data_IF_507380985749
#
_entry.id   IF_507380985749
#
_cell.length_a   1.000
_cell.length_b   1.000
_cell.length_c   1.000
_cell.angle_alpha   90.00
_cell.angle_beta   90.00
_cell.angle_gamma   90.00
#
_symmetry.space_group_name_H-M   'P 1'
#
loop_
_entity.id
_entity.type
_entity.pdbx_description
1 polymer ?
#
# COMPACT_ATOMS: atom_id res chain seq x y z
N UNK A 1 26.89 4.02 -7.54
CA UNK A 1 27.99 3.50 -6.91
C UNK A 1 28.12 1.88 -6.20
N UNK A 2 29.34 1.37 -6.16
CA UNK A 2 29.49 0.16 -5.15
C UNK A 2 30.82 0.22 -4.36
N UNK A 3 30.90 0.25 -2.97
CA UNK A 3 32.29 0.06 -2.31
C UNK A 3 32.41 -1.27 -1.64
N UNK A 4 33.54 -1.58 -1.70
CA UNK A 4 34.08 -3.07 -0.80
C UNK A 4 35.32 -3.15 -0.16
N UNK A 5 35.56 -3.25 0.81
CA UNK A 5 36.93 -3.98 1.47
C UNK A 5 37.68 -5.31 1.55
N UNK A 6 38.30 -5.31 1.23
CA UNK A 6 39.43 -6.57 1.82
C UNK A 6 40.15 -6.68 2.90
N UNK A 7 41.32 -7.25 3.10
CA UNK A 7 42.66 -7.49 3.93
C UNK A 7 43.65 -6.39 3.21
N UNK A 8 43.46 -6.30 1.88
CA UNK A 8 44.66 -5.61 1.19
C UNK A 8 44.25 -4.42 0.42
N UNK A 9 43.37 -4.01 0.92
CA UNK A 9 42.73 -3.00 -0.46
C UNK A 9 41.27 -2.41 -0.26
N UNK A 10 40.56 -0.81 -0.33
CA UNK A 10 39.37 -0.36 -1.03
C UNK A 10 39.29 -0.81 -2.16
N UNK A 11 37.59 -0.86 -3.05
CA UNK A 11 37.37 -0.71 -3.77
C UNK A 11 36.47 -0.06 -4.08
N UNK A 12 36.13 0.74 -4.95
CA UNK A 12 35.15 1.49 -5.55
C UNK A 12 34.72 1.48 -6.88
N UNK A 13 33.27 0.88 -7.12
CA UNK A 13 32.76 0.96 -8.48
C UNK A 13 32.17 2.23 -9.07
N UNK A 14 32.48 2.88 -10.33
CA UNK A 14 31.75 3.86 -10.62
C UNK A 14 30.55 3.42 -11.81
N UNK A 15 29.74 3.55 -11.68
CA UNK A 15 29.12 3.30 -13.04
C UNK A 15 29.34 4.22 -14.39
N UNK A 16 29.57 3.43 -15.90
CA UNK A 16 30.23 4.32 -16.82
C UNK A 16 28.68 5.66 -16.86
N UNK A 17 27.75 5.31 -16.77
CA UNK A 17 26.48 6.54 -16.66
C UNK A 17 26.78 7.08 -15.89
N UNK A 18 26.65 7.36 -14.42
CA UNK A 18 27.40 8.07 -13.68
C UNK A 18 28.84 9.23 -13.75
N UNK A 19 29.42 7.92 -14.50
CA UNK A 19 30.78 9.07 -15.57
C UNK A 19 30.15 9.71 -16.64
N UNK A 20 29.26 9.70 -17.07
CA UNK A 20 28.76 9.85 -18.64
C UNK A 20 29.38 9.47 -20.07
N UNK A 21 30.56 8.64 -19.46
CA UNK A 21 30.57 8.21 -20.22
C UNK A 21 30.06 6.79 -21.35
N UNK A 22 28.78 6.42 -20.79
CA UNK A 22 27.56 5.46 -21.26
C UNK A 22 26.37 6.04 -21.31
N UNK A 23 25.60 5.85 -21.93
CA UNK A 23 24.11 6.62 -21.99
C UNK A 23 23.37 5.73 -21.30
N UNK A 24 23.63 4.25 -21.10
CA UNK A 24 22.93 3.20 -20.49
C UNK A 24 22.95 3.31 -18.90
N UNK A 25 21.71 3.29 -18.16
CA UNK A 25 21.73 3.14 -16.53
C UNK A 25 22.16 2.00 -15.97
N UNK A 26 22.03 1.05 -17.11
CA UNK A 26 22.43 -0.74 -16.20
C UNK A 26 23.59 -1.49 -16.57
N UNK A 27 24.66 -0.87 -15.57
CA UNK A 27 26.25 -1.60 -15.24
C UNK A 27 25.91 -2.64 -14.63
N UNK A 28 26.31 -3.59 -14.21
CA UNK A 28 26.40 -4.58 -13.70
C UNK A 28 28.33 -4.30 -12.80
N UNK A 29 27.93 -4.89 -11.52
CA UNK A 29 29.55 -4.86 -11.01
C UNK A 29 30.12 -6.37 -10.86
N UNK A 30 31.82 -6.03 -11.83
CA UNK A 30 32.48 -7.09 -11.60
C UNK A 30 33.25 -7.50 -10.85
N UNK A 31 32.54 -8.54 -9.83
CA UNK A 31 33.67 -9.07 -8.63
C UNK A 31 34.97 -9.81 -8.74
N UNK A 32 34.88 -10.50 -10.04
CA UNK A 32 35.96 -11.66 -10.62
C UNK A 32 35.74 -11.65 -11.80
N UNK A 33 37.06 -12.12 -12.76
CA UNK A 33 37.05 -12.83 -13.92
C UNK A 33 36.71 -13.95 -14.05
N UNK A 34 35.56 -13.87 -15.25
CA UNK A 34 34.72 -14.83 -15.43
C UNK A 34 35.62 -16.35 -15.33
N UNK A 35 36.96 -16.44 -15.51
CA UNK A 35 37.63 -17.98 -15.72
C UNK A 35 38.48 -17.85 -14.46
N UNK A 36 37.94 -17.13 -13.27
CA UNK A 36 38.20 -17.15 -12.27
C UNK A 36 37.17 -18.34 -11.28
N UNK A 37 38.50 -19.32 -11.12
CA UNK A 37 37.99 -20.51 -10.09
C UNK A 37 37.93 -20.52 -8.66
N UNK A 38 39.05 -19.73 -8.32
CA UNK A 38 39.37 -19.69 -6.90
C UNK A 38 37.94 -18.91 -5.66
N UNK A 39 37.28 -20.36 -4.38
CA UNK A 39 36.40 -19.81 -4.22
C UNK A 39 36.50 -18.46 -3.10
N UNK A 40 35.24 -17.73 -3.27
CA UNK A 40 35.24 -16.04 -2.49
C UNK A 40 33.77 -16.30 -1.24
N UNK A 41 34.42 -15.42 -0.78
CA UNK A 41 32.77 -14.85 0.10
C UNK A 41 32.94 -13.53 0.02
N UNK A 42 31.44 -13.32 -0.22
CA UNK A 42 30.86 -11.89 -0.62
C UNK A 42 30.23 -11.48 0.89
N UNK A 43 30.54 -10.36 1.80
CA UNK A 43 29.85 -10.39 2.63
C UNK A 43 29.00 -8.86 2.70
N UNK A 44 27.16 -8.76 2.72
CA UNK A 44 27.14 -7.57 2.67
C UNK A 44 25.87 -7.33 4.04
N UNK A 45 25.08 -6.34 3.98
CA UNK A 45 23.99 -5.76 4.94
C UNK A 45 22.67 -5.74 3.72
N UNK A 46 21.50 -6.68 3.93
CA UNK A 46 20.69 -7.18 3.09
C UNK A 46 21.63 -7.29 1.46
N UNK A 47 22.20 -8.16 1.47
CA UNK A 47 23.48 -8.61 0.58
C UNK A 47 22.52 -8.72 -0.89
N UNK A 48 21.20 -9.40 -0.91
CA UNK A 48 21.08 -9.82 -2.10
C UNK A 48 20.65 -8.31 -2.95
N UNK A 49 20.48 -7.20 -2.48
CA UNK A 49 19.88 -6.10 -3.02
C UNK A 49 21.55 -5.68 -3.87
N UNK A 50 22.25 -5.80 -3.54
CA UNK A 50 24.03 -5.63 -4.06
C UNK A 50 24.31 -6.87 -5.16
N UNK A 51 23.31 -8.13 -4.59
CA UNK A 51 24.04 -9.40 -5.31
C UNK A 51 23.41 -9.22 -6.83
N UNK A 52 22.02 -9.03 -6.67
CA UNK A 52 21.64 -8.53 -7.97
C UNK A 52 22.39 -7.62 -9.16
N UNK A 53 23.14 -7.21 -8.69
CA UNK A 53 24.21 -5.96 -9.51
C UNK A 53 25.42 -6.77 -9.81
N UNK A 54 26.07 -7.79 -9.38
CA UNK A 54 26.94 -8.68 -9.83
C UNK A 54 26.91 -9.06 -10.95
N UNK A 55 28.09 -9.05 -11.71
CA UNK A 55 27.71 -9.25 -13.41
C UNK A 55 27.62 -10.49 -13.14
N UNK A 56 28.79 -11.74 -12.72
CA UNK A 56 29.01 -12.83 -12.43
C UNK A 56 27.53 -14.14 -12.02
N UNK A 57 26.46 -13.24 -11.01
CA UNK A 57 25.40 -13.84 -10.72
C UNK A 57 24.32 -13.86 -11.94
N UNK A 58 24.84 -13.03 -13.16
CA UNK A 58 23.84 -13.17 -13.90
C UNK A 58 24.57 -14.55 -15.67
N UNK A 59 25.39 -14.92 -14.85
CA UNK A 59 26.02 -16.10 -15.73
C UNK A 59 25.05 -17.65 -15.24
N UNK A 60 24.96 -18.44 -16.40
CA UNK A 60 24.19 -19.85 -15.78
C UNK A 60 25.42 -20.86 -15.08
N UNK A 61 26.43 -20.93 -15.78
CA UNK A 61 27.30 -21.30 -14.44
C UNK A 61 27.34 -20.75 -13.33
N UNK A 62 27.60 -21.12 -12.26
CA UNK A 62 27.89 -20.44 -11.14
C UNK A 62 29.03 -20.21 -11.06
N UNK A 63 29.23 -18.80 -10.35
CA UNK A 63 30.62 -18.62 -9.92
C UNK A 63 31.05 -19.23 -8.56
N UNK A 64 32.51 -19.66 -8.44
CA UNK A 64 32.58 -20.03 -7.02
C UNK A 64 32.69 -19.23 -5.49
N UNK A 65 31.35 -18.27 -5.51
CA UNK A 65 31.15 -17.22 -4.39
C UNK A 65 29.97 -17.22 -3.65
N UNK A 66 30.42 -17.10 -2.62
CA UNK A 66 29.37 -17.24 -1.60
C UNK A 66 28.57 -16.13 -1.12
N UNK A 67 27.76 -15.65 -0.68
CA UNK A 67 27.35 -14.52 0.16
C UNK A 67 26.73 -14.52 1.19
N UNK A 68 26.87 -13.79 2.33
CA UNK A 68 26.59 -13.46 3.69
C UNK A 68 26.02 -12.30 3.92
N UNK A 69 24.82 -12.50 4.37
CA UNK A 69 23.94 -11.34 4.46
C UNK A 69 24.13 -11.15 6.54
N UNK A 70 24.75 -9.85 6.76
CA UNK A 70 24.63 -9.58 8.16
C UNK A 70 23.05 -9.58 8.89
N UNK A 71 22.26 -8.83 8.20
CA UNK A 71 20.91 -8.56 8.61
C UNK A 71 19.93 -10.35 8.46
N UNK A 72 20.59 -10.99 7.94
CA UNK A 72 19.70 -12.26 8.06
C UNK A 72 20.49 -13.15 9.61
N UNK A 73 21.81 -12.77 9.83
CA UNK A 73 22.56 -13.19 10.80
C UNK A 73 21.53 -12.54 11.78
N UNK A 74 21.64 -10.85 11.47
CA UNK A 74 20.68 -10.35 12.95
C UNK A 74 19.44 -11.05 13.45
N UNK A 75 18.62 -11.00 12.25
CA UNK A 75 17.32 -11.68 12.14
C UNK A 75 17.16 -13.17 13.11
N UNK A 76 17.90 -13.73 12.75
CA UNK A 76 18.22 -15.24 13.69
C UNK A 76 18.45 -14.89 15.08
N UNK A 77 19.38 -13.80 14.94
CA UNK A 77 20.12 -13.60 16.90
C UNK A 77 19.10 -12.93 17.42
N UNK A 78 18.85 -11.63 17.09
CA UNK A 78 18.06 -10.28 17.69
C UNK A 78 17.20 -9.37 17.27
N UNK A 79 16.43 -10.23 16.08
CA UNK A 79 15.54 -10.21 15.09
C UNK A 79 14.06 -9.92 15.84
N UNK A 80 13.30 -9.17 15.47
CA UNK A 80 11.66 -8.88 15.54
C UNK A 80 10.90 -9.88 14.69
N UNK A 81 9.72 -10.18 15.43
CA UNK A 81 8.62 -10.73 14.64
C UNK A 81 7.60 -9.13 14.10
N UNK A 82 7.05 -10.30 13.07
CA UNK A 82 6.17 -8.44 12.27
C UNK A 82 5.46 -8.06 13.56
N UNK A 83 4.70 -8.46 13.68
CA UNK A 83 3.95 -8.14 15.68
C UNK A 83 4.71 -7.14 16.25
N UNK A 84 5.72 -7.45 16.82
CA UNK A 84 6.87 -6.97 17.72
C UNK A 84 6.81 -5.46 17.32
N UNK A 85 7.38 -5.37 15.77
CA UNK A 85 7.70 -4.01 15.02
C UNK A 85 7.43 -2.84 15.67
N UNK A 86 5.99 -2.87 15.81
CA UNK A 86 5.01 -1.86 15.98
C UNK A 86 5.34 -1.29 17.55
N UNK A 87 5.49 -2.14 18.55
CA UNK A 87 5.97 -2.06 19.89
C UNK A 87 7.69 -1.25 19.72
N UNK A 88 8.16 -2.27 18.89
CA UNK A 88 9.62 -1.63 19.33
C UNK A 88 9.73 -0.43 19.05
N UNK A 89 9.09 0.42 17.97
CA UNK A 89 9.16 1.63 17.53
C UNK A 89 8.72 2.63 18.47
N UNK A 90 7.44 2.13 19.20
CA UNK A 90 6.92 3.06 20.20
C UNK A 90 7.74 3.20 21.37
N UNK A 91 8.33 1.90 21.81
CA UNK A 91 9.51 1.90 22.97
C UNK A 91 10.74 3.01 22.90
N UNK A 92 11.55 2.30 21.54
CA UNK A 92 12.47 3.10 20.81
C UNK A 92 12.26 4.82 20.76
N UNK A 93 11.04 4.98 19.92
CA UNK A 93 10.62 6.48 20.54
C UNK A 93 10.82 6.97 22.28
N UNK A 94 9.76 6.60 22.80
CA UNK A 94 9.64 6.73 24.12
C UNK A 94 10.86 7.25 24.80
N UNK A 95 12.26 6.24 24.83
CA UNK A 95 13.57 6.03 24.92
C UNK A 95 14.03 7.41 24.25
N UNK A 96 14.18 7.95 22.66
CA UNK A 96 14.46 9.18 22.69
C UNK A 96 13.80 10.49 23.10
N UNK A 97 12.87 10.20 23.39
CA UNK A 97 12.23 11.16 23.84
C UNK A 97 11.97 11.76 25.41
N UNK A 98 12.79 10.79 26.04
CA UNK A 98 12.74 10.17 27.59
C UNK A 98 11.16 10.48 27.99
N UNK A 99 10.34 9.94 27.94
CA UNK A 99 8.75 10.13 28.17
C UNK A 99 8.94 8.57 29.67
N UNK A 100 9.05 9.10 30.49
CA UNK A 100 9.24 8.35 31.79
C UNK A 100 8.09 7.57 31.82
N UNK A 101 6.61 7.96 31.88
CA UNK A 101 5.96 8.03 32.07
C UNK A 101 5.32 6.42 31.52
N UNK A 102 5.51 6.46 29.82
CA UNK A 102 5.69 4.97 28.84
C UNK A 102 6.86 4.30 29.25
N UNK A 103 7.64 4.84 29.31
CA UNK A 103 8.73 3.77 29.78
C UNK A 103 8.81 2.91 31.51
N UNK A 104 8.03 3.61 32.13
CA UNK A 104 7.90 3.04 33.56
C UNK A 104 6.78 1.67 33.33
N UNK A 105 5.92 2.23 32.77
CA UNK A 105 4.93 1.05 32.72
C UNK A 105 5.05 0.32 31.89
N UNK A 106 5.95 0.37 31.17
CA UNK A 106 6.35 -1.02 29.97
C UNK A 106 7.79 -1.30 30.15
N UNK A 107 8.16 -0.77 31.79
CA UNK A 107 9.70 -1.68 31.98
C UNK A 107 9.77 -2.89 31.77
N UNK A 108 9.08 -3.83 32.22
CA UNK A 108 9.20 -5.38 31.76
C UNK A 108 9.38 -5.90 30.29
N UNK A 109 8.26 -5.29 29.73
CA UNK A 109 7.94 -5.79 28.22
C UNK A 109 9.22 -5.04 27.42
N UNK A 110 9.80 -3.51 27.76
CA UNK A 110 10.93 -2.65 27.19
C UNK A 110 11.90 -3.59 27.29
N UNK A 111 12.70 -4.73 28.65
CA UNK A 111 13.78 -5.24 28.39
C UNK A 111 14.09 -5.79 27.12
N UNK A 112 13.03 -6.94 26.34
CA UNK A 112 13.44 -7.70 25.16
C UNK A 112 13.68 -6.47 24.07
N UNK A 113 13.37 -5.37 24.24
CA UNK A 113 13.62 -4.35 22.94
C UNK A 113 15.00 -4.03 23.67
N UNK A 114 15.60 -3.48 24.11
CA UNK A 114 17.17 -3.43 24.52
C UNK A 114 18.14 -4.44 23.72
N UNK A 115 17.79 -5.65 23.69
CA UNK A 115 18.65 -6.69 23.10
C UNK A 115 18.13 -7.14 21.39
N UNK A 116 17.23 -6.16 20.65
CA UNK A 116 16.82 -6.46 19.64
C UNK A 116 16.35 -4.98 18.76
N UNK A 117 16.69 -5.29 17.93
CA UNK A 117 16.05 -4.23 16.59
C UNK A 117 15.69 -4.46 15.48
N UNK A 118 15.13 -3.39 14.64
CA UNK A 118 14.84 -3.81 13.30
C UNK A 118 15.91 -3.88 12.52
N UNK A 119 15.70 -4.47 11.36
CA UNK A 119 16.57 -4.88 10.39
C UNK A 119 17.32 -4.01 9.77
N UNK A 120 17.25 -2.85 9.61
CA UNK A 120 18.23 -1.86 8.49
C UNK A 120 19.34 -1.47 9.64
N UNK A 121 20.65 -1.84 8.81
CA UNK A 121 22.22 -1.54 8.94
C UNK A 121 22.47 -0.82 10.59
N UNK A 122 21.64 0.53 10.53
CA UNK A 122 21.22 1.83 11.39
C UNK A 122 21.31 1.38 12.48
N UNK A 123 20.19 0.85 12.71
CA UNK A 123 19.55 -0.01 14.07
C UNK A 123 20.49 -1.14 14.38
N UNK A 124 20.63 -1.80 13.83
CA UNK A 124 21.43 -3.22 13.39
C UNK A 124 22.82 -2.58 14.52
N UNK A 125 23.62 -1.87 13.58
CA UNK A 125 24.50 -0.91 14.19
C UNK A 125 24.45 -0.32 15.31
N UNK A 126 23.40 0.07 15.77
CA UNK A 126 23.56 1.03 16.93
C UNK A 126 23.19 -0.28 17.79
N UNK A 127 22.30 -1.39 17.49
CA UNK A 127 22.29 -2.42 18.67
C UNK A 127 23.46 -3.33 18.97
N UNK A 128 24.26 -3.43 17.79
CA UNK A 128 25.41 -4.55 18.46
C UNK A 128 27.16 -3.55 18.74
N UNK A 129 27.15 -2.47 18.01
CA UNK A 129 28.07 -1.68 17.88
C UNK A 129 27.94 -0.07 18.27
N UNK A 130 27.09 0.20 19.13
CA UNK A 130 26.57 1.55 19.16
C UNK A 130 27.11 2.83 18.69
N UNK A 131 26.97 2.93 17.59
CA UNK A 131 27.12 3.55 16.05
C UNK A 131 25.73 3.74 15.62
N UNK A 132 25.83 5.24 15.67
CA UNK A 132 24.69 6.26 15.05
C UNK A 132 25.25 6.66 14.07
N UNK A 133 23.89 6.67 12.60
CA UNK A 133 24.30 6.63 11.31
C UNK A 133 23.81 7.85 11.37
N UNK A 134 24.01 8.83 10.08
CA UNK A 134 23.16 9.92 10.10
C UNK A 134 21.82 9.57 8.11
N UNK A 135 21.20 9.74 8.15
CA UNK A 135 19.89 9.84 7.20
C UNK A 135 20.17 10.28 5.82
N UNK A 136 21.02 11.44 6.07
CA UNK A 136 20.85 12.47 5.67
C UNK A 136 21.51 12.29 3.47
N UNK A 137 22.53 11.76 4.13
CA UNK A 137 23.61 11.48 2.84
C UNK A 137 22.86 10.48 1.77
N UNK A 138 22.25 9.44 2.51
CA UNK A 138 21.58 8.37 1.56
C UNK A 138 20.43 9.14 1.01
N UNK A 139 19.92 10.02 1.41
CA UNK A 139 18.55 10.99 0.62
C UNK A 139 19.12 11.29 -0.96
N UNK A 140 20.45 11.87 -1.05
CA UNK A 140 21.23 11.95 -2.21
C UNK A 140 20.75 10.93 -3.15
N UNK A 141 20.98 9.55 -2.93
CA UNK A 141 20.44 8.55 -3.70
C UNK A 141 19.41 7.99 -4.06
N UNK A 142 18.39 8.35 -3.15
CA UNK A 142 16.80 8.02 -3.53
C UNK A 142 15.83 9.13 -4.34
N UNK A 143 15.94 10.55 -3.59
CA UNK A 143 15.49 11.45 -4.36
C UNK A 143 16.40 13.01 -5.33
N UNK A 144 18.06 12.32 -5.12
CA UNK A 144 18.66 13.54 -6.13
C UNK A 144 18.60 13.11 -7.32
N UNK A 145 19.07 14.01 -7.93
CA UNK A 145 19.70 14.10 -9.48
C UNK A 145 21.04 13.68 -9.42
N UNK A 146 21.40 12.75 -10.75
CA UNK A 146 22.69 12.17 -11.01
C UNK A 146 23.75 13.46 -11.29
N UNK A 147 23.07 14.80 -11.47
CA UNK A 147 24.12 16.67 -11.50
C UNK A 147 24.65 16.29 -10.08
N UNK A 148 23.81 16.25 -8.92
CA UNK A 148 23.60 16.28 -7.73
C UNK A 148 24.69 14.94 -6.89
N UNK A 149 24.71 13.79 -7.58
CA UNK A 149 25.70 12.61 -7.13
C UNK A 149 26.53 13.09 -7.63
N UNK A 150 27.19 13.48 -8.99
CA UNK A 150 27.83 13.98 -9.30
C UNK A 150 28.85 15.09 -8.62
N UNK A 151 27.99 16.49 -8.24
CA UNK A 151 28.60 17.33 -7.46
C UNK A 151 29.19 16.94 -6.33
N UNK A 152 28.56 15.87 -5.78
CA UNK A 152 28.92 15.28 -4.15
C UNK A 152 29.65 14.23 -4.21
N UNK A 153 29.81 14.23 -5.52
CA UNK A 153 30.89 12.39 -5.67
C UNK A 153 31.49 11.87 -3.96
N UNK A 154 32.81 12.76 -3.55
CA UNK A 154 33.81 12.43 -2.58
C UNK A 154 32.75 12.35 -1.35
N UNK A 155 31.70 12.87 -0.89
CA UNK A 155 30.80 12.62 0.09
C UNK A 155 30.21 11.29 -0.16
N UNK A 156 29.71 11.50 -1.11
CA UNK A 156 28.82 10.04 -1.42
C UNK A 156 29.68 8.95 -0.90
N UNK A 157 31.05 8.63 -2.29
CA UNK A 157 32.13 7.63 -2.13
C UNK A 157 32.45 7.30 -0.27
N UNK A 158 32.18 8.37 -0.13
CA UNK A 158 32.55 8.17 1.65
C UNK A 158 32.00 7.54 2.69
N UNK A 159 30.42 7.97 2.25
CA UNK A 159 29.47 7.52 2.88
C UNK A 159 29.66 5.63 2.50
N UNK A 160 29.40 5.35 1.19
CA UNK A 160 29.53 3.97 0.65
C UNK A 160 30.65 3.21 1.54
N UNK A 161 31.28 3.89 1.29
CA UNK A 161 32.97 3.56 2.17
C UNK A 161 32.79 2.92 3.66
N UNK A 162 31.87 4.08 4.55
CA UNK A 162 31.38 4.15 5.66
C UNK A 162 30.54 2.78 5.97
N UNK A 163 29.64 2.67 5.18
CA UNK A 163 28.50 1.50 5.08
C UNK A 163 29.41 0.03 5.12
N UNK A 164 30.56 -0.21 4.59
CA UNK A 164 31.15 -1.17 4.04
C UNK A 164 31.97 -1.60 5.82
N UNK A 165 32.40 0.10 6.18
CA UNK A 165 33.21 -0.74 7.23
C UNK A 165 32.38 -0.85 8.61
N UNK A 166 31.03 -0.15 8.88
CA UNK A 166 29.91 -0.57 9.59
C UNK A 166 29.22 -1.90 9.17
N UNK A 167 28.76 -2.25 8.11
CA UNK A 167 28.82 -3.72 7.60
C UNK A 167 29.79 -4.86 8.62
N UNK A 168 31.32 -4.61 8.14
CA UNK A 168 32.16 -5.49 8.74
C UNK A 168 32.35 -5.27 10.19
N UNK A 169 32.21 -4.31 10.75
CA UNK A 169 31.64 -4.08 12.11
C UNK A 169 30.53 -5.11 12.94
N UNK A 170 29.51 -4.95 12.22
CA UNK A 170 28.22 -5.29 12.67
C UNK A 170 28.93 -6.81 12.42
N UNK A 171 29.33 -7.50 11.75
CA UNK A 171 29.44 -8.94 11.38
C UNK A 171 30.38 -9.44 12.34
N UNK A 172 30.89 -8.76 12.77
CA UNK A 172 32.19 -9.13 14.41
C UNK A 172 31.34 -9.60 15.61
N UNK A 173 29.81 -8.84 15.24
CA UNK A 173 29.28 -8.92 16.56
C UNK A 173 27.87 -10.41 16.34
N UNK A 174 27.41 -9.68 15.72
CA UNK A 174 26.73 -10.56 15.37
C UNK A 174 26.72 -12.04 15.06
N UNK A 175 27.91 -12.32 13.64
CA UNK A 175 27.86 -13.37 13.59
C UNK A 175 28.61 -14.47 14.72
N UNK A 176 29.80 -14.29 15.52
CA UNK A 176 29.70 -14.88 17.12
C UNK A 176 28.28 -15.21 17.84
N UNK A 177 27.20 -14.40 17.63
CA UNK A 177 25.80 -14.03 18.39
C UNK A 177 25.22 -14.83 17.36
N UNK A 178 25.10 -15.39 16.44
CA UNK A 178 24.24 -16.07 15.55
C UNK A 178 24.37 -17.63 15.93
N UNK A 179 26.48 -18.11 15.97
CA UNK A 179 26.64 -19.05 16.34
C UNK A 179 26.29 -19.70 17.90
N UNK A 180 26.36 -18.82 18.60
CA UNK A 180 26.20 -18.65 19.80
C UNK A 180 24.15 -19.41 20.17
N UNK A 181 23.73 -18.87 19.05
CA UNK A 181 22.15 -18.89 18.89
C UNK A 181 21.59 -20.47 18.06
N UNK A 182 22.63 -20.66 17.38
CA UNK A 182 22.54 -21.47 16.78
C UNK A 182 24.08 -21.94 16.11
N UNK A 183 23.94 -23.32 17.17
CA UNK A 183 25.27 -23.36 16.84
C UNK A 183 25.77 -24.65 15.93
N UNK A 184 24.69 -25.55 15.39
CA UNK A 184 24.83 -26.15 14.43
C UNK A 184 25.17 -26.21 12.94
N UNK A 185 26.42 -26.65 12.56
CA UNK A 185 26.77 -25.97 11.42
C UNK A 185 25.56 -25.98 10.40
N UNK A 186 24.73 -26.52 10.09
CA UNK A 186 23.93 -27.04 8.87
C UNK A 186 23.03 -25.95 9.51
N UNK A 187 22.85 -25.12 10.33
CA UNK A 187 21.99 -23.68 10.05
C UNK A 187 23.15 -22.66 9.31
N UNK A 188 24.07 -22.56 9.88
CA UNK A 188 25.33 -21.71 8.94
C UNK A 188 24.95 -21.51 7.36
N UNK A 189 25.24 -23.05 7.01
CA UNK A 189 25.35 -23.77 5.72
C UNK A 189 24.17 -23.51 5.07
N UNK A 190 23.06 -23.44 5.46
CA UNK A 190 21.30 -23.31 5.58
C UNK A 190 21.14 -21.80 4.88
N UNK A 191 21.52 -20.81 5.62
CA UNK A 191 22.07 -19.39 5.56
C UNK A 191 22.76 -19.14 4.03
N UNK A 192 23.50 -20.01 3.85
CA UNK A 192 24.69 -19.76 2.89
C UNK A 192 23.75 -19.66 1.44
N UNK A 193 23.26 -21.47 1.64
CA UNK A 193 22.99 -21.82 0.31
C UNK A 193 21.19 -21.18 -0.35
N UNK A 194 20.67 -21.05 1.00
CA UNK A 194 19.22 -20.40 0.55
C UNK A 194 19.43 -18.47 0.19
N UNK A 195 20.89 -18.15 -0.37
CA UNK A 195 20.93 -16.93 -0.39
C UNK A 195 21.46 -17.11 -2.17
N UNK A 196 21.70 -18.84 -2.23
CA UNK A 196 21.83 -19.30 -3.98
C UNK A 196 21.15 -19.08 -4.75
N UNK A 197 19.78 -18.74 -4.44
CA UNK A 197 18.60 -19.17 -5.15
C UNK A 197 18.68 -18.45 -6.17
N UNK A 198 18.42 -19.09 -7.88
CA UNK A 198 18.45 -17.82 -8.79
C UNK A 198 16.70 -18.16 -9.40
N UNK A 199 16.25 -17.46 -10.05
CA UNK A 199 14.63 -17.88 -11.14
C UNK A 199 15.51 -17.81 -12.81
N UNK A 200 15.43 -19.01 -13.33
CA UNK A 200 15.71 -18.64 -14.80
C UNK A 200 14.35 -18.25 -15.41
N UNK A 201 14.59 -17.31 -16.29
CA UNK A 201 13.59 -16.94 -16.86
C UNK A 201 14.31 -16.67 -18.63
N UNK A 202 13.69 -17.27 -19.15
CA UNK A 202 13.87 -16.76 -20.69
C UNK A 202 13.50 -15.52 -21.39
N UNK A 203 14.08 -15.59 -22.60
CA UNK A 203 13.43 -14.32 -23.70
C UNK A 203 11.90 -13.95 -23.66
N UNK A 204 10.99 -15.05 -23.17
CA UNK A 204 9.94 -15.11 -23.21
C UNK A 204 9.16 -14.25 -22.39
N UNK A 205 9.89 -13.81 -21.15
CA UNK A 205 9.53 -13.76 -19.76
C UNK A 205 8.96 -12.04 -19.76
N UNK A 206 9.22 -10.96 -20.46
CA UNK A 206 8.89 -10.03 -21.12
C UNK A 206 7.05 -9.63 -21.72
N UNK A 207 7.01 -10.96 -22.48
CA UNK A 207 5.86 -11.27 -23.46
C UNK A 207 5.16 -11.83 -22.46
N UNK A 208 5.07 -12.42 -21.44
CA UNK A 208 4.56 -13.07 -20.21
C UNK A 208 4.00 -11.70 -19.04
N UNK A 209 5.05 -10.88 -18.77
CA UNK A 209 4.39 -9.87 -18.32
C UNK A 209 3.76 -9.08 -19.22
N UNK A 210 3.91 -8.74 -20.25
CA UNK A 210 2.71 -7.97 -21.33
C UNK A 210 1.67 -8.59 -21.59
N UNK A 211 1.32 -10.01 -21.59
CA UNK A 211 0.27 -10.78 -21.71
C UNK A 211 -0.93 -10.28 -20.15
N UNK A 212 0.22 -10.48 -19.43
CA UNK A 212 -0.40 -10.49 -17.91
C UNK A 212 -0.96 -8.91 -17.74
N UNK A 213 -0.22 -8.38 -17.82
CA UNK A 213 -1.17 -6.61 -18.08
C UNK A 213 -1.74 -6.49 -19.08
N UNK A 214 -1.80 -6.93 -20.53
CA UNK A 214 -2.84 -6.72 -21.11
C UNK A 214 -4.33 -7.08 -20.47
N UNK A 215 -4.14 -8.54 -19.83
CA UNK A 215 -5.66 -9.00 -19.55
C UNK A 215 -5.86 -8.50 -18.02
N UNK A 216 -4.90 -7.90 -17.26
CA UNK A 216 -5.53 -7.02 -16.40
C UNK A 216 -6.23 -6.01 -16.82
N UNK A 217 -6.03 -5.29 -17.49
CA UNK A 217 -6.22 -3.62 -17.67
C UNK A 217 -7.79 -4.00 -18.65
N UNK A 218 -7.74 -5.23 -19.45
CA UNK A 218 -8.86 -5.59 -20.25
C UNK A 218 -9.92 -6.25 -19.24
N UNK A 219 -9.53 -6.78 -18.08
CA UNK A 219 -10.40 -6.98 -17.15
C UNK A 219 -10.95 -6.30 -16.24
N UNK A 220 -10.30 -5.12 -16.04
CA UNK A 220 -10.26 -3.71 -15.17
C UNK A 220 -11.49 -3.07 -16.23
N UNK A 221 -11.15 -2.88 -17.30
CA UNK A 221 -12.35 -1.96 -18.83
C UNK A 221 -13.40 -2.85 -18.41
N UNK A 222 -13.20 -4.20 -18.66
CA UNK A 222 -14.36 -4.81 -18.61
C UNK A 222 -15.10 -4.62 -17.13
N UNK A 223 -14.97 -4.67 -16.32
CA UNK A 223 -15.94 -4.66 -15.17
C UNK A 223 -16.12 -2.96 -14.74
N UNK A 224 -15.15 -2.09 -15.70
CA UNK A 224 -15.56 -0.28 -15.48
C UNK A 224 -16.88 -0.23 -15.92
N UNK A 225 -16.21 -1.21 -17.50
CA UNK A 225 -17.79 -0.93 -18.57
C UNK A 225 -19.25 -1.35 -17.91
N UNK A 226 -19.17 -2.52 -17.75
CA UNK A 226 -20.16 -3.30 -17.08
C UNK A 226 -20.99 -2.28 -15.72
N UNK A 227 -20.26 -1.98 -14.81
CA UNK A 227 -20.46 -0.89 -13.88
C UNK A 227 -21.08 0.13 -14.40
N UNK A 228 -20.56 1.18 -15.42
CA UNK A 228 -21.16 2.48 -16.06
C UNK A 228 -22.92 1.33 -16.63
N UNK A 229 -22.91 0.72 -17.46
CA UNK A 229 -23.80 0.33 -17.76
C UNK A 229 -25.13 -0.10 -16.61
N UNK A 230 -25.19 -0.49 -15.72
CA UNK A 230 -25.06 -0.73 -14.36
C UNK A 230 -26.09 0.91 -14.00
N UNK A 231 -25.19 2.07 -13.82
CA UNK A 231 -25.03 3.07 -13.56
C UNK A 231 -26.34 3.97 -14.73
N UNK A 232 -26.08 3.35 -15.90
CA UNK A 232 -26.99 4.17 -17.02
C UNK A 232 -28.07 3.22 -16.56
N UNK A 233 -28.54 1.78 -16.75
CA UNK A 233 -29.86 0.99 -16.71
C UNK A 233 -30.23 1.64 -15.20
N UNK A 234 -29.60 2.02 -14.18
CA UNK A 234 -29.87 2.75 -12.77
C UNK A 234 -31.02 4.06 -13.14
N UNK A 235 -30.44 4.62 -13.75
CA UNK A 235 -30.67 6.27 -14.05
C UNK A 235 -31.85 6.03 -14.96
N UNK A 236 -32.09 5.15 -15.80
CA UNK A 236 -33.05 4.73 -16.39
C UNK A 236 -34.65 3.51 -16.50
N UNK A 237 -34.06 3.46 -14.52
CA UNK A 237 -35.62 2.57 -13.83
C UNK A 237 -36.53 3.77 -13.87
N UNK A 238 -38.15 2.96 -13.91
CA UNK A 238 -39.41 4.35 -14.25
C UNK A 238 -39.41 4.22 -12.81
N UNK A 239 -39.63 3.23 -11.75
CA UNK A 239 -39.49 3.72 -10.25
C UNK A 239 -38.64 3.28 -9.19
N UNK A 240 -37.68 4.37 -8.74
CA UNK A 240 -36.14 3.67 -8.36
C UNK A 240 -36.43 3.61 -6.93
N UNK A 241 -37.59 3.99 -6.45
CA UNK A 241 -38.05 4.42 -5.01
C UNK A 241 -38.86 3.12 -4.40
N UNK A 242 -39.56 2.27 -5.33
CA UNK A 242 -39.78 1.02 -5.49
C UNK A 242 -38.35 -0.06 -4.93
N UNK A 243 -37.08 0.44 -5.81
CA UNK A 243 -36.23 -0.81 -5.95
C UNK A 243 -35.05 -0.87 -4.57
N UNK A 244 -35.48 -1.73 -3.68
CA UNK A 244 -34.60 -2.02 -2.51
C UNK A 244 -33.28 -1.43 -2.30
N UNK A 245 -32.30 -1.47 -3.14
CA UNK A 245 -31.36 -0.32 -3.58
C UNK A 245 -31.71 0.87 -4.47
N UNK A 246 -31.79 0.92 -4.89
CA UNK A 246 -32.18 2.44 -6.04
C UNK A 246 -32.79 3.54 -4.89
N UNK A 247 -33.54 2.91 -3.83
CA UNK A 247 -34.06 4.14 -3.28
C UNK A 247 -32.93 4.58 -2.17
N UNK A 248 -32.32 4.40 -1.66
CA UNK A 248 -31.02 4.56 -1.08
C UNK A 248 -29.67 6.00 -1.54
N UNK A 249 -30.09 5.85 -2.80
CA UNK A 249 -29.37 6.78 -4.02
C UNK A 249 -30.09 8.17 -3.86
N UNK A 250 -29.78 9.19 -3.77
CA UNK A 250 -29.79 10.27 -4.07
C UNK A 250 -30.27 11.10 -4.99
N UNK A 251 -31.54 10.76 -5.94
CA UNK A 251 -32.28 11.55 -6.32
C UNK A 251 -32.69 12.39 -6.54
N UNK A 252 -31.99 13.59 -6.04
CA UNK A 252 -32.39 15.24 -6.00
C UNK A 252 -32.07 15.71 -7.04
N UNK A 253 -33.02 16.17 -8.34
CA UNK A 253 -32.26 16.78 -9.43
C UNK A 253 -32.21 18.58 -9.37
N UNK A 254 -31.16 19.08 -9.57
CA UNK A 254 -30.97 20.28 -9.71
C UNK A 254 -31.32 21.22 -11.48
N UNK A 255 -32.64 22.00 -10.90
CA UNK A 255 -33.11 22.44 -12.30
C UNK A 255 -31.20 23.49 -13.22
N UNK A 256 -32.16 23.48 -14.21
CA UNK A 256 -30.84 23.94 -15.55
C UNK A 256 -30.60 25.64 -15.04
N UNK A 257 -30.30 25.68 -13.94
CA UNK A 257 -30.05 27.77 -14.46
C UNK A 257 -29.67 28.19 -15.04
N UNK A 258 -30.39 29.52 -15.62
CA UNK A 258 -30.14 30.12 -16.55
C UNK A 258 -29.57 31.72 -16.29
N UNK A 259 -28.93 32.47 -17.17
CA UNK A 259 -28.49 33.39 -17.16
C UNK A 259 -29.58 34.63 -16.57
N UNK A 260 -28.88 35.52 -15.77
CA UNK A 260 -29.98 37.01 -15.68
C UNK A 260 -30.91 37.19 -16.92
N UNK A 261 -32.13 37.56 -17.61
CA UNK A 261 -31.71 38.25 -18.00
C UNK A 261 -31.84 39.68 -18.17
N UNK A 262 -31.22 40.25 -19.10
CA UNK A 262 -31.01 41.88 -19.57
C UNK A 262 -31.91 42.78 -20.43
N UNK A 263 -33.22 43.35 -19.55
CA UNK A 263 -34.58 44.02 -20.46
C UNK A 263 -33.47 45.68 -20.76
N UNK A 264 -33.83 45.93 -21.96
CA UNK A 264 -34.01 47.38 -21.93
C UNK A 264 -35.27 48.42 -21.70
N UNK A 265 -35.21 49.76 -21.69
CA UNK A 265 -36.42 50.34 -21.27
C UNK A 265 -37.61 50.31 -21.61
N UNK A 266 -37.63 49.63 -22.94
CA UNK A 266 -38.87 49.19 -23.84
C UNK A 266 -39.46 47.99 -23.21
N UNK A 267 -39.32 47.37 -21.99
CA UNK A 267 -38.99 45.81 -21.85
C UNK A 267 -38.66 44.76 -22.73
N UNK A 268 -38.36 45.04 -24.23
CA UNK A 268 -37.45 43.91 -24.78
C UNK A 268 -35.87 43.48 -24.11
N UNK A 269 -35.23 42.32 -24.67
CA UNK A 269 -34.50 41.48 -24.30
C UNK A 269 -33.35 42.83 -24.79
N UNK A 270 -32.41 42.89 -23.89
CA UNK A 270 -30.93 43.97 -24.77
C UNK A 270 -30.30 42.98 -25.44
N UNK A 271 -29.31 43.56 -26.16
CA UNK A 271 -28.67 42.59 -27.36
C UNK A 271 -27.53 41.97 -26.45
N UNK A 272 -27.51 40.14 -26.81
CA UNK A 272 -26.79 39.42 -25.79
C UNK A 272 -27.95 39.02 -24.38
N UNK A 273 -28.96 39.92 -24.16
CA UNK A 273 -29.50 39.49 -23.10
C UNK A 273 -30.84 38.80 -22.40
N UNK A 274 -30.87 37.47 -23.68
CA UNK A 274 -31.78 36.57 -23.09
C UNK A 274 -31.14 36.31 -22.50
N UNK A 275 -31.97 35.05 -21.39
CA UNK A 275 -32.16 33.84 -20.29
C UNK A 275 -30.88 32.64 -21.27
N UNK A 276 -29.52 32.28 -21.16
CA UNK A 276 -28.96 31.26 -21.68
C UNK A 276 -28.16 30.22 -20.42
N UNK A 277 -28.31 29.39 -20.65
CA UNK A 277 -27.99 28.01 -20.03
C UNK A 277 -26.58 28.46 -19.20
N UNK A 278 -26.33 28.58 -18.16
CA UNK A 278 -24.75 28.66 -17.66
C UNK A 278 -24.03 28.02 -17.60
N UNK A 279 -23.01 28.42 -18.33
CA UNK A 279 -21.93 27.36 -19.01
C UNK A 279 -20.98 26.38 -18.38
N UNK A 280 -21.05 26.36 -16.85
CA UNK A 280 -20.37 25.46 -15.77
C UNK A 280 -21.25 24.33 -15.32
N UNK A 281 -22.82 24.21 -15.34
CA UNK A 281 -23.37 23.02 -14.99
C UNK A 281 -22.79 21.60 -15.13
N UNK A 282 -22.68 20.82 -13.96
CA UNK A 282 -22.08 19.72 -14.50
C UNK A 282 -23.44 18.65 -14.64
N UNK A 283 -23.84 18.32 -15.85
CA UNK A 283 -25.20 17.02 -16.22
C UNK A 283 -25.92 17.90 -15.40
N UNK A 284 -26.65 19.05 -15.97
CA UNK A 284 -27.74 19.43 -15.62
C UNK A 284 -29.33 18.62 -15.85
N UNK A 285 -29.96 18.38 -14.75
CA UNK A 285 -30.89 17.15 -15.62
C UNK A 285 -30.89 15.93 -14.45
N UNK A 286 -29.66 15.82 -14.20
CA UNK A 286 -29.55 14.67 -13.76
C UNK A 286 -29.36 14.60 -12.74
N UNK A 287 -29.97 13.10 -11.34
CA UNK A 287 -29.74 13.23 -10.33
C UNK A 287 -28.22 13.15 -10.00
N UNK A 288 -28.44 14.29 -8.67
CA UNK A 288 -27.16 14.18 -7.60
C UNK A 288 -26.13 12.67 -7.46
N UNK A 289 -26.70 11.62 -7.45
CA UNK A 289 -25.54 10.55 -7.12
C UNK A 289 -24.98 10.09 -8.21
N UNK A 290 -25.59 10.57 -9.58
CA UNK A 290 -25.02 9.92 -10.88
C UNK A 290 -24.15 11.05 -11.29
N UNK A 291 -24.57 12.66 -10.97
CA UNK A 291 -23.46 13.56 -11.00
C UNK A 291 -22.32 13.81 -10.65
N UNK A 292 -22.37 12.84 -9.28
CA UNK A 292 -20.91 12.63 -8.35
C UNK A 292 -20.22 11.73 -8.55
N UNK A 293 -20.49 10.83 -9.52
CA UNK A 293 -19.84 10.24 -10.23
C UNK A 293 -19.22 10.98 -11.54
N UNK A 294 -19.24 12.01 -11.81
CA UNK A 294 -18.26 12.51 -13.42
C UNK A 294 -17.02 12.48 -13.04
N UNK A 295 -16.21 12.02 -13.87
CA UNK A 295 -14.78 12.60 -13.61
C UNK A 295 -14.52 13.40 -14.78
N UNK A 296 -14.16 15.00 -14.97
CA UNK A 296 -13.74 15.71 -15.74
C UNK A 296 -12.16 15.41 -16.83
N UNK A 297 -11.71 14.61 -16.17
CA UNK A 297 -10.21 13.76 -16.63
C UNK A 297 -10.74 12.42 -17.89
N UNK A 298 -11.81 12.16 -17.41
CA UNK A 298 -11.71 11.22 -18.69
C UNK A 298 -13.44 11.50 -19.46
N UNK A 299 -13.91 12.32 -19.15
CA UNK A 299 -15.05 13.26 -19.77
C UNK A 299 -16.20 11.86 -19.89
N UNK A 300 -16.91 11.01 -18.74
CA UNK A 300 -17.56 10.30 -18.62
C UNK A 300 -17.91 9.65 -17.14
N UNK A 301 -18.56 9.51 -16.75
CA UNK A 301 -18.94 8.38 -15.03
C UNK A 301 -17.56 7.82 -14.84
N UNK A 302 -17.30 7.94 -13.77
CA UNK A 302 -16.40 6.85 -13.08
C UNK A 302 -16.14 6.04 -12.08
N UNK A 303 -16.97 5.41 -12.25
CA UNK A 303 -17.47 3.46 -11.03
C UNK A 303 -16.55 3.10 -11.11
N UNK A 304 -15.83 2.51 -9.81
CA UNK A 304 -15.47 1.25 -9.47
C UNK A 304 -15.53 0.40 -8.72
N UNK A 305 -15.33 -1.22 -8.52
CA UNK A 305 -16.23 -1.63 -7.36
C UNK A 305 -15.43 -1.21 -5.99
N UNK A 306 -14.44 0.17 -5.90
CA UNK A 306 -14.27 0.95 -4.75
C UNK A 306 -15.40 1.73 -4.38
N UNK A 307 -16.20 2.08 -5.46
CA UNK A 307 -17.27 3.28 -5.49
C UNK A 307 -18.68 2.83 -4.60
N UNK A 308 -19.00 4.08 -3.60
CA UNK A 308 -19.98 3.81 -2.66
C UNK A 308 -21.31 3.10 -2.88
N UNK A 309 -21.49 3.37 -4.38
CA UNK A 309 -22.54 3.27 -5.40
C UNK A 309 -22.34 1.58 -5.36
N UNK A 310 -21.51 1.20 -5.63
CA UNK A 310 -21.09 -0.36 -6.57
C UNK A 310 -22.36 -1.58 -6.01
N UNK A 311 -21.85 -1.53 -4.90
CA UNK A 311 -22.94 -2.47 -4.10
C UNK A 311 -24.40 -2.56 -4.27
N UNK A 312 -24.63 -0.95 -4.51
CA UNK A 312 -26.06 -0.85 -5.04
C UNK A 312 -26.78 -1.25 -6.20
N UNK A 313 -25.30 -0.59 -7.27
CA UNK A 313 -25.80 -1.10 -8.93
C UNK A 313 -25.67 -2.53 -8.74
N UNK A 314 -24.74 -3.47 -8.10
CA UNK A 314 -24.48 -5.08 -8.27
C UNK A 314 -25.52 -5.65 -7.79
N UNK A 315 -26.39 -4.92 -6.93
CA UNK A 315 -27.59 -5.81 -6.27
C UNK A 315 -27.29 -6.60 -5.07
N UNK A 316 -26.22 -6.02 -4.04
CA UNK A 316 -25.40 -6.96 -3.28
C UNK A 316 -26.38 -7.39 -2.09
N UNK A 317 -26.70 -8.29 -1.71
CA UNK A 317 -27.17 -8.91 -0.62
C UNK A 317 -26.13 -9.62 0.31
N UNK A 318 -26.53 -9.79 1.71
CA UNK A 318 -26.37 -10.21 2.97
C UNK A 318 -27.14 -11.12 3.60
N UNK A 319 -27.20 -12.40 3.36
CA UNK A 319 -27.98 -13.85 3.80
C UNK A 319 -29.30 -13.36 2.96
N UNK A 320 -29.19 -12.81 1.83
CA UNK A 320 -30.57 -13.06 0.97
C UNK A 320 -30.95 -11.26 1.12
N UNK A 321 -30.54 -10.56 2.24
CA UNK A 321 -31.14 -9.37 2.15
C UNK A 321 -30.43 -8.31 1.24
N UNK A 322 -31.17 -7.06 1.51
CA UNK A 322 -30.30 -5.88 0.45
C UNK A 322 -29.23 -5.57 1.61
N UNK A 323 -28.33 -5.08 0.88
CA UNK A 323 -27.56 -3.95 1.89
C UNK A 323 -27.79 -2.30 1.84
N UNK A 324 -27.36 -1.29 2.65
CA UNK A 324 -27.92 -0.52 2.84
C UNK A 324 -26.53 -0.01 3.46
N UNK A 325 -26.27 1.38 3.41
CA UNK A 325 -24.77 2.13 3.73
C UNK A 325 -25.36 3.35 4.37
N UNK A 326 -25.30 2.94 5.99
CA UNK A 326 -25.62 4.00 6.62
C UNK A 326 -24.43 4.86 7.27
N UNK A 327 -24.38 6.18 7.21
CA UNK A 327 -23.05 7.35 7.59
C UNK A 327 -22.75 7.03 8.42
N UNK A 328 -23.32 6.36 10.09
CA UNK A 328 -22.73 6.45 11.19
C UNK A 328 -22.22 4.85 11.23
N UNK A 329 -23.09 4.00 10.71
CA UNK A 329 -21.87 2.34 10.92
C UNK A 329 -21.70 1.83 9.23
N UNK A 330 -21.72 2.75 8.86
CA UNK A 330 -21.09 2.20 7.23
C UNK A 330 -22.22 1.02 6.46
N UNK A 331 -21.55 0.05 5.89
CA UNK A 331 -22.59 -1.08 5.05
C UNK A 331 -23.23 -1.93 6.38
N UNK A 332 -24.54 -2.54 6.21
CA UNK A 332 -25.17 -2.96 7.04
C UNK A 332 -26.46 -3.54 6.05
N UNK A 333 -26.97 -4.26 6.85
CA UNK A 333 -28.12 -5.20 6.02
C UNK A 333 -29.47 -5.28 6.80
N UNK A 334 -30.74 -4.50 5.56
CA UNK A 334 -32.29 -4.72 6.28
C UNK A 334 -32.99 -5.94 6.01
N UNK A 335 -33.32 -6.76 7.29
CA UNK A 335 -34.28 -7.71 7.61
C UNK A 335 -35.29 -7.47 7.41
N UNK A 336 -36.53 -8.17 7.55
CA UNK A 336 -38.01 -7.53 7.13
C UNK A 336 -37.62 -8.07 9.15
N UNK A 337 -39.44 -7.17 10.11
CA UNK A 337 -39.03 -7.37 11.38
C UNK A 337 -39.95 -8.71 11.58
N UNK A 338 -40.96 -9.16 10.77
CA UNK A 338 -41.06 -10.68 10.60
C UNK A 338 -40.24 -11.93 10.40
N UNK A 339 -38.93 -11.59 9.30
CA UNK A 339 -38.27 -12.44 9.38
C UNK A 339 -37.22 -12.59 10.77
N UNK A 340 -37.03 -11.76 11.18
CA UNK A 340 -36.25 -11.22 12.27
C UNK A 340 -37.21 -12.19 13.98
N UNK A 341 -38.84 -11.95 13.84
CA UNK A 341 -39.50 -11.62 14.80
C UNK A 341 -39.46 -13.84 14.70
N UNK A 342 -39.62 -14.44 13.54
CA UNK A 342 -39.65 -15.88 13.66
C UNK A 342 -38.41 -16.32 13.57
N UNK A 343 -37.23 -15.93 13.29
CA UNK A 343 -35.69 -16.20 13.64
C UNK A 343 -35.66 -16.15 14.93
N UNK A 344 -36.04 -15.66 15.82
CA UNK A 344 -35.75 -15.58 17.21
C UNK A 344 -36.42 -16.15 17.86
N UNK A 345 -38.14 -16.45 17.40
CA UNK A 345 -39.30 -17.44 18.31
C UNK A 345 -39.03 -18.79 17.87
N UNK A 346 -38.77 -19.11 16.74
CA UNK A 346 -38.85 -20.15 15.80
C UNK A 346 -37.01 -20.74 15.88
N UNK A 347 -36.57 -21.68 17.04
CA UNK A 347 -35.40 -22.07 16.74
C UNK A 347 -35.01 -22.95 15.71
N UNK A 348 -36.63 -23.50 15.27
CA UNK A 348 -36.44 -24.58 13.95
C UNK A 348 -36.29 -24.07 12.36
N UNK A 349 -36.03 -22.63 12.62
CA UNK A 349 -36.15 -21.72 11.55
C UNK A 349 -35.11 -22.13 10.43
N UNK A 350 -34.98 -22.28 9.29
CA UNK A 350 -34.00 -22.04 8.24
C UNK A 350 -33.27 -20.86 8.19
N UNK A 351 -33.97 -19.60 8.89
CA UNK A 351 -32.94 -18.12 8.66
C UNK A 351 -31.98 -18.62 9.54
N UNK A 352 -31.28 -17.11 9.21
CA UNK A 352 -30.23 -17.03 9.93
C UNK A 352 -30.54 -16.41 11.33
N UNK A 353 -29.18 -16.49 12.44
CA UNK A 353 -29.47 -16.61 13.68
C UNK A 353 -29.64 -15.18 14.47
N UNK A 354 -29.83 -14.18 14.07
CA UNK A 354 -30.37 -12.81 13.92
C UNK A 354 -30.27 -12.28 15.59
N UNK A 355 -30.50 -13.13 16.72
CA UNK A 355 -30.16 -12.83 17.25
C UNK A 355 -29.22 -12.94 18.23
N UNK A 356 -27.66 -13.47 17.62
CA UNK A 356 -26.60 -13.35 18.23
C UNK A 356 -26.05 -12.19 17.48
N UNK A 357 -26.67 -11.25 16.73
CA UNK A 357 -26.15 -10.43 15.96
C UNK A 357 -26.24 -9.27 16.45
N UNK A 358 -25.59 -8.06 16.12
CA UNK A 358 -25.66 -6.60 17.44
C UNK A 358 -26.82 -6.13 16.30
N UNK A 359 -28.09 -5.97 16.78
CA UNK A 359 -29.05 -5.12 16.30
C UNK A 359 -28.64 -3.41 15.99
N UNK A 360 -28.77 -2.73 15.12
CA UNK A 360 -28.53 -1.72 15.18
C UNK A 360 -29.81 -0.55 15.27
N UNK A 361 -29.34 0.50 15.84
CA UNK A 361 -30.83 1.34 16.90
C UNK A 361 -30.28 2.87 15.81
N UNK A 362 -31.57 3.27 15.00
CA UNK A 362 -31.34 4.46 14.62
C UNK A 362 -32.41 5.76 15.51
N UNK A 363 -31.69 6.89 15.18
CA UNK A 363 -32.14 7.82 16.17
C UNK A 363 -33.71 8.28 15.52
N UNK A 364 -34.37 8.20 15.78
CA UNK A 364 -35.92 8.79 15.18
C UNK A 364 -36.02 10.63 15.73
N UNK A 365 -35.25 10.93 16.04
CA UNK A 365 -35.07 12.73 16.44
C UNK A 365 -34.78 13.19 14.90
N UNK A 366 -35.36 14.08 13.93
CA UNK A 366 -35.39 14.24 12.57
C UNK A 366 -33.80 15.87 12.90
N UNK A 367 -33.56 16.40 13.94
CA UNK A 367 -32.80 17.48 14.70
C UNK A 367 -31.62 16.63 15.10
N UNK A 368 -31.48 15.25 15.05
CA UNK A 368 -30.54 14.84 16.00
C UNK A 368 -29.29 14.97 14.73
N UNK A 369 -27.59 14.95 14.62
CA UNK A 369 -26.77 14.85 13.95
C UNK A 369 -26.59 14.04 13.06
N UNK A 370 -26.51 12.49 13.84
CA UNK A 370 -26.88 11.38 13.57
C UNK A 370 -28.21 10.65 12.53
N UNK A 371 -28.96 11.82 12.41
CA UNK A 371 -30.57 11.13 12.18
C UNK A 371 -30.37 10.27 10.33
N UNK A 372 -31.27 9.31 10.10
CA UNK A 372 -30.84 8.60 8.89
C UNK A 372 -32.56 8.53 8.75
N UNK A 373 -33.23 9.35 7.69
CA UNK A 373 -34.21 9.32 7.68
C UNK A 373 -35.01 8.11 7.21
N UNK A 374 -34.24 7.53 6.11
CA UNK A 374 -34.21 6.03 5.92
C UNK A 374 -34.87 5.26 7.07
N UNK A 375 -33.79 4.65 7.34
CA UNK A 375 -33.98 3.13 9.00
C UNK A 375 -35.29 3.53 9.88
N UNK A 376 -34.90 5.47 10.21
CA UNK A 376 -36.02 6.13 11.06
C UNK A 376 -37.12 5.81 10.73
N UNK A 377 -37.42 5.95 9.52
CA UNK A 377 -38.87 5.63 9.42
C UNK A 377 -39.49 4.39 9.00
N UNK A 378 -38.18 3.04 9.27
CA UNK A 378 -38.75 2.02 8.71
C UNK A 378 -39.14 1.21 9.78
N UNK A 379 -40.58 1.61 10.17
CA UNK A 379 -40.73 0.30 11.29
C UNK A 379 -40.94 -0.98 11.32
N UNK A 380 -41.22 -1.57 9.75
CA UNK A 380 -40.90 -3.12 9.15
C UNK A 380 -39.64 -3.41 9.13
N UNK A 381 -38.81 -2.54 9.66
CA UNK A 381 -37.09 -3.44 9.29
C UNK A 381 -36.66 -3.73 10.51
N UNK A 382 -35.64 -4.05 10.35
CA UNK A 382 -34.31 -4.55 11.43
C UNK A 382 -33.17 -4.54 10.56
N UNK A 383 -32.44 -3.66 11.43
CA UNK A 383 -31.14 -3.52 10.83
C UNK A 383 -29.72 -3.91 11.41
N UNK A 384 -28.72 -4.52 10.56
CA UNK A 384 -27.73 -5.19 11.30
C UNK A 384 -26.34 -5.08 10.85
N UNK A 385 -25.15 -4.90 11.43
CA UNK A 385 -23.90 -4.84 10.47
C UNK A 385 -23.33 -5.89 10.07
#
# INVERSE_FOLDING_TARGET
MAAAVSRHAWYLWVSPYLAGVSPHPRHLIPLADPEETRARVVIGHNVGFDRARVQEERQLRRAPTAYVDTMSLHVASGGLCSRQRGFWLRYSRAKRENDTEYLQLNAETGRFFDVSSLNSLREVARLYCGIDMSKERRNVFVDGTLAEVRARFGELADYCATDVDVTRRVLCRVFPAFRAKCPHPASFAGILLMLEGFLPVDSSWPAYVDRCERMFAELTESVASRLRRLADDALSAPNPQDDPWLRNLDWTVEPQKLTKPRFKADGSYAKNGEPRPFTRQLLPGFPKWYRDLWSPQLGRIHVTVRSRIAPYLLKLKWLGYPLYHSAQHGWTFRVPRADYERAIHDASSPLPAFGTMTMLRFVSDPDASDYEPGPAADFDGVYFK
#
